data_IF_838153827326
#
_entry.id   IF_838153827326
#
_cell.length_a   1.000
_cell.length_b   1.000
_cell.length_c   1.000
_cell.angle_alpha   90.00
_cell.angle_beta   90.00
_cell.angle_gamma   90.00
#
_symmetry.space_group_name_H-M   'P 1'
#
loop_
_entity.id
_entity.type
_entity.pdbx_description
1 polymer ?
#
# COMPACT_ATOMS: atom_id res chain seq x y z
N UNK A 1 32.29 -4.49 -5.37
CA UNK A 1 31.07 -3.48 -5.59
C UNK A 1 30.13 -3.65 -4.91
N UNK A 2 29.01 -2.76 -4.62
CA UNK A 2 28.00 -2.97 -3.96
C UNK A 2 27.08 -2.76 -5.26
N UNK A 3 26.00 -3.96 -5.89
CA UNK A 3 25.25 -3.20 -7.11
C UNK A 3 24.41 -2.40 -6.94
N UNK A 4 23.64 -2.15 -5.87
CA UNK A 4 22.36 -1.63 -5.26
C UNK A 4 22.91 -0.58 -4.04
N UNK A 5 22.50 0.52 -4.21
CA UNK A 5 22.81 1.58 -3.38
C UNK A 5 21.18 2.47 -2.90
N UNK A 6 20.64 2.07 -3.57
CA UNK A 6 18.70 2.88 -2.66
C UNK A 6 18.12 1.69 -2.95
N UNK A 7 17.03 1.37 -2.19
CA UNK A 7 16.05 0.46 -1.96
C UNK A 7 14.55 1.58 -1.72
N UNK A 8 13.79 1.61 -2.71
CA UNK A 8 12.62 2.34 -2.44
C UNK A 8 11.00 1.64 -2.15
N UNK A 9 10.46 1.78 -1.71
CA UNK A 9 9.37 1.79 -1.06
C UNK A 9 8.36 2.56 -1.13
N UNK A 10 6.96 2.29 -1.51
CA UNK A 10 5.76 3.21 -1.24
C UNK A 10 5.56 3.58 -0.01
N UNK A 11 5.22 4.68 0.52
CA UNK A 11 5.07 5.11 1.90
C UNK A 11 3.22 5.16 2.28
N UNK A 12 3.10 4.23 1.47
CA UNK A 12 1.51 3.32 2.03
C UNK A 12 1.72 2.87 3.37
N UNK A 13 0.45 3.35 4.50
CA UNK A 13 0.34 2.88 5.47
C UNK A 13 -0.63 1.26 5.30
N UNK A 14 0.30 0.40 5.92
CA UNK A 14 -0.50 -0.67 6.13
C UNK A 14 -1.71 -0.12 6.83
N UNK A 15 -1.90 0.07 7.79
CA UNK A 15 -2.56 -0.05 9.16
C UNK A 15 -4.07 0.90 8.35
N UNK A 16 -3.79 1.88 7.35
CA UNK A 16 -5.01 2.74 6.71
C UNK A 16 -5.31 1.46 5.45
N UNK A 17 -4.89 0.97 5.31
CA UNK A 17 -5.24 -0.35 4.03
C UNK A 17 -5.76 -1.43 4.66
N UNK A 18 -5.43 -1.52 6.42
CA UNK A 18 -6.20 -2.99 6.95
C UNK A 18 -7.18 -2.65 7.74
N UNK A 19 -7.58 -1.52 7.44
CA UNK A 19 -8.93 -0.68 8.14
C UNK A 19 -10.59 -1.57 7.53
N UNK A 20 -11.41 -2.22 8.57
CA UNK A 20 -12.57 -2.85 8.40
C UNK A 20 -13.19 -2.08 7.59
N UNK A 21 -13.97 -2.48 6.59
CA UNK A 21 -15.40 -2.19 5.87
C UNK A 21 -16.70 -1.93 6.66
N UNK A 22 -16.94 -0.65 6.95
CA UNK A 22 -18.27 -0.24 7.53
C UNK A 22 -19.56 -1.10 7.18
N UNK A 23 -20.31 -0.89 8.69
CA UNK A 23 -21.27 -1.72 8.10
C UNK A 23 -22.37 -1.21 7.19
N UNK A 24 -23.07 -1.35 6.45
CA UNK A 24 -24.44 -0.45 5.56
C UNK A 24 -25.58 -1.28 6.22
N UNK A 25 -26.39 -0.25 6.02
CA UNK A 25 -27.64 -0.96 6.70
C UNK A 25 -28.65 0.05 5.82
N UNK A 26 -29.61 -0.89 5.59
CA UNK A 26 -31.02 0.13 4.85
C UNK A 26 -31.53 0.84 5.86
N UNK A 27 -32.20 2.29 5.51
CA UNK A 27 -32.69 3.28 6.21
C UNK A 27 -33.88 2.58 6.75
N UNK A 28 -34.91 2.24 5.71
CA UNK A 28 -35.78 2.15 5.94
C UNK A 28 -36.45 0.64 6.81
N UNK A 29 -36.24 -0.05 6.71
CA UNK A 29 -36.14 -1.75 6.81
C UNK A 29 -34.81 -1.73 8.08
N UNK A 30 -33.75 -1.38 7.91
CA UNK A 30 -33.05 -1.66 9.12
C UNK A 30 -31.85 -3.23 8.88
N UNK A 31 -31.88 -3.65 7.75
CA UNK A 31 -31.39 -4.85 7.41
C UNK A 31 -30.22 -4.32 6.60
N UNK A 32 -29.17 -5.97 7.06
CA UNK A 32 -27.56 -5.29 7.14
C UNK A 32 -27.40 -5.41 5.28
N UNK A 33 -27.00 -4.34 4.62
CA UNK A 33 -26.75 -4.75 3.28
C UNK A 33 -25.13 -4.89 2.92
N UNK A 34 -25.11 -5.91 1.94
CA UNK A 34 -23.73 -6.28 1.48
C UNK A 34 -22.93 -4.99 1.38
N UNK A 35 -21.29 -5.07 1.89
CA UNK A 35 -20.65 -3.91 2.11
C UNK A 35 -18.92 -4.17 1.70
N UNK A 36 -18.93 -5.70 1.11
CA UNK A 36 -17.69 -5.89 0.83
C UNK A 36 -16.87 -6.48 1.73
N UNK A 37 -17.57 -6.63 3.07
CA UNK A 37 -16.66 -6.98 4.55
C UNK A 37 -16.03 -8.81 4.30
N UNK A 38 -16.66 -9.23 3.47
CA UNK A 38 -15.67 -10.81 3.52
C UNK A 38 -14.53 -10.43 2.07
N UNK A 39 -14.49 -9.46 1.36
CA UNK A 39 -13.48 -9.49 0.60
C UNK A 39 -12.38 -8.50 1.23
N UNK A 40 -12.79 -7.49 1.65
CA UNK A 40 -12.05 -6.71 2.88
C UNK A 40 -11.25 -7.80 3.98
N UNK A 41 -11.66 -8.41 4.32
CA UNK A 41 -11.44 -9.47 5.51
C UNK A 41 -10.12 -10.31 4.62
N UNK A 42 -10.39 -10.80 3.56
CA UNK A 42 -9.59 -11.36 2.74
C UNK A 42 -8.40 -10.85 2.44
N UNK A 43 -8.62 -9.54 2.25
CA UNK A 43 -7.19 -8.62 1.71
C UNK A 43 -6.64 -8.13 2.96
N UNK A 44 -7.18 -7.88 4.20
CA UNK A 44 -6.52 -7.48 5.37
C UNK A 44 -5.89 -8.68 5.50
N UNK A 45 -6.19 -10.30 5.59
CA UNK A 45 -4.98 -11.21 6.20
C UNK A 45 -3.95 -11.17 5.14
N UNK A 46 -4.10 -11.18 4.02
CA UNK A 46 -2.80 -11.18 2.92
C UNK A 46 -1.84 -9.95 3.69
N UNK A 47 -2.20 -8.94 3.97
CA UNK A 47 -1.95 -7.56 4.36
C UNK A 47 -1.03 -8.06 5.40
N UNK A 48 -1.82 -8.90 6.19
CA UNK A 48 -1.13 -9.28 7.57
C UNK A 48 0.00 -10.87 7.73
N UNK A 49 -0.12 -11.49 6.87
CA UNK A 49 0.51 -13.02 6.90
C UNK A 49 1.83 -12.19 6.17
N UNK A 50 1.85 -11.59 4.88
CA UNK A 50 3.23 -10.96 3.85
C UNK A 50 4.16 -10.33 4.96
N UNK A 51 3.03 -9.72 6.02
CA UNK A 51 4.33 -9.12 7.04
C UNK A 51 5.18 -7.34 6.63
N UNK A 52 4.32 -6.68 5.61
CA UNK A 52 5.16 -5.58 4.99
C UNK A 52 5.37 -4.77 5.75
N UNK A 53 4.83 -4.02 6.99
CA UNK A 53 5.30 -3.60 7.61
C UNK A 53 7.08 -3.91 8.41
N UNK A 54 6.68 -4.51 9.06
CA UNK A 54 8.24 -5.56 9.37
C UNK A 54 8.92 -5.56 8.63
N UNK A 55 8.78 -6.54 7.18
CA UNK A 55 9.84 -6.09 5.98
C UNK A 55 10.21 -4.57 6.01
N UNK A 56 9.82 -4.07 5.81
CA UNK A 56 10.32 -2.23 5.70
C UNK A 56 11.35 -2.10 6.94
N UNK A 57 10.68 -2.27 7.97
CA UNK A 57 11.68 -1.72 9.38
C UNK A 57 13.05 -2.31 9.38
N UNK A 58 12.92 -3.81 8.59
CA UNK A 58 14.10 -4.66 8.27
C UNK A 58 15.30 -4.14 7.61
N UNK A 59 14.23 -3.75 6.62
CA UNK A 59 15.52 -3.27 5.64
C UNK A 59 15.99 -1.66 5.80
N UNK A 60 14.91 -0.86 6.50
CA UNK A 60 15.51 0.35 7.13
C UNK A 60 17.14 -0.08 7.99
N UNK A 61 16.72 -1.31 9.37
CA UNK A 61 17.95 -1.54 10.06
C UNK A 61 19.21 -1.87 9.07
N UNK A 62 18.93 -3.27 7.78
CA UNK A 62 19.64 -3.64 7.69
C UNK A 62 20.43 -2.35 6.57
N UNK A 63 19.70 -1.97 5.84
CA UNK A 63 20.34 -0.57 5.31
C UNK A 63 21.41 0.56 5.92
N UNK A 64 20.78 1.07 7.42
CA UNK A 64 21.32 1.54 8.29
C UNK A 64 23.11 0.78 9.18
N UNK A 65 23.12 -0.41 8.94
CA UNK A 65 24.17 -1.54 9.10
C UNK A 65 25.31 -1.29 7.93
N UNK A 66 24.33 -1.39 6.95
CA UNK A 66 25.39 -1.43 6.08
C UNK A 66 26.10 -0.20 5.35
N UNK A 67 25.50 1.17 5.76
CA UNK A 67 26.30 2.17 5.69
C UNK A 67 26.20 2.97 4.10
N UNK A 68 26.11 1.88 3.38
CA UNK A 68 26.03 2.24 1.50
C UNK A 68 24.92 2.18 1.11
N UNK A 69 23.59 1.66 1.82
CA UNK A 69 22.23 1.38 1.47
C UNK A 69 21.90 2.37 1.81
N UNK A 70 20.84 3.09 0.77
CA UNK A 70 19.46 4.14 1.26
C UNK A 70 18.43 3.18 1.47
N UNK A 71 17.63 3.46 2.44
CA UNK A 71 15.85 3.53 2.15
C UNK A 71 15.16 4.53 1.83
N UNK A 72 14.67 4.73 0.80
CA UNK A 72 13.35 6.07 0.17
C UNK A 72 12.08 5.30 0.35
N UNK A 73 11.06 6.48 1.28
CA UNK A 73 9.86 6.31 0.69
C UNK A 73 9.26 6.98 0.15
N UNK A 74 8.29 7.02 -1.09
CA UNK A 74 7.97 7.80 -1.94
C UNK A 74 6.69 7.96 -1.85
N UNK A 75 5.59 8.78 -2.47
CA UNK A 75 3.94 8.71 -1.95
C UNK A 75 3.80 7.88 -3.44
N UNK A 76 2.54 7.02 -2.49
CA UNK A 76 2.15 6.17 -3.41
C UNK A 76 1.22 6.79 -4.34
N UNK A 77 0.74 7.76 -4.13
CA UNK A 77 -0.38 8.38 -5.06
C UNK A 77 0.49 8.50 -7.06
N UNK A 78 -0.31 7.85 -7.67
CA UNK A 78 0.00 7.83 -9.26
C UNK A 78 1.41 6.80 -9.36
N UNK A 79 1.37 6.04 -8.67
CA UNK A 79 2.26 4.75 -9.16
C UNK A 79 1.64 3.65 -9.42
N UNK A 80 0.41 3.63 -9.10
CA UNK A 80 -0.52 2.45 -9.57
C UNK A 80 -1.49 2.71 -11.05
N UNK A 81 -1.12 3.83 -12.09
CA UNK A 81 -2.02 3.91 -12.97
C UNK A 81 -1.69 2.48 -14.16
N UNK A 82 -2.47 1.69 -14.75
CA UNK A 82 -2.63 1.41 -16.00
C UNK A 82 -1.91 1.75 -17.23
N UNK A 83 -0.87 2.96 -16.69
CA UNK A 83 0.10 3.40 -17.53
C UNK A 83 1.30 3.98 -17.28
N UNK A 84 2.30 3.28 -17.96
CA UNK A 84 3.80 3.67 -17.55
C UNK A 84 4.05 4.67 -18.81
N UNK A 85 2.81 5.19 -18.99
CA UNK A 85 3.24 6.39 -20.32
C UNK A 85 3.59 7.88 -19.78
N UNK A 86 4.44 7.81 -20.10
CA UNK A 86 5.56 9.30 -20.07
C UNK A 86 5.51 10.54 -19.39
N UNK A 87 6.41 10.89 -19.06
CA UNK A 87 7.25 12.20 -18.95
C UNK A 87 6.62 12.97 -19.80
N UNK A 88 5.64 13.79 -19.50
CA UNK A 88 5.15 14.99 -20.15
C UNK A 88 3.79 15.22 -20.27
N UNK A 89 3.40 15.99 -19.07
CA UNK A 89 1.96 17.11 -19.14
C UNK A 89 0.39 16.06 -19.30
N UNK A 90 -0.61 16.81 -18.27
CA UNK A 90 -1.72 16.40 -18.32
C UNK A 90 -2.00 15.08 -17.85
N UNK A 91 -2.88 15.37 -16.51
CA UNK A 91 -3.83 14.66 -15.60
C UNK A 91 -4.89 14.59 -16.29
N UNK A 92 -5.43 13.27 -16.67
CA UNK A 92 -6.75 13.15 -17.33
C UNK A 92 -7.13 11.49 -17.10
N UNK A 93 -8.00 11.30 -15.95
CA UNK A 93 -8.93 10.24 -15.90
C UNK A 93 -8.32 9.02 -16.03
N UNK A 94 -7.56 8.53 -15.05
CA UNK A 94 -6.88 6.95 -14.48
C UNK A 94 -8.42 6.12 -14.76
N UNK A 95 -8.35 5.05 -15.23
CA UNK A 95 -9.56 3.50 -15.52
C UNK A 95 -9.87 3.71 -14.56
#
# INVERSE_FOLDING_TARGET
MNTYETIVFENITPANLSKRAKPKQDEETGQCLPNGASAKSGLNTSIMDAGWAMFIVMCEYKAENAGTVQVVKVDPKYTSPCVQQLRHGSQEDAC
#
